data_IF_472203055232
#
_entry.id   IF_472203055232
#
_cell.length_a   1.000
_cell.length_b   1.000
_cell.length_c   1.000
_cell.angle_alpha   90.00
_cell.angle_beta   90.00
_cell.angle_gamma   90.00
#
_symmetry.space_group_name_H-M   'P 1'
#
loop_
_entity.id
_entity.type
_entity.pdbx_description
1 polymer ?
#
# COMPACT_ATOMS: atom_id res chain seq x y z
N UNK A 1 25.72 2.74 -14.31
CA UNK A 1 24.99 2.59 -13.25
C UNK A 1 25.42 3.92 -12.52
N UNK A 2 24.42 4.32 -12.22
CA UNK A 2 24.08 5.76 -11.56
C UNK A 2 23.97 5.49 -9.90
N UNK A 3 25.13 6.09 -9.11
CA UNK A 3 25.75 5.51 -7.64
C UNK A 3 24.43 6.16 -6.87
N UNK A 4 23.79 7.20 -7.44
CA UNK A 4 22.78 7.62 -6.81
C UNK A 4 21.88 7.55 -6.80
N UNK A 5 20.56 6.33 -7.83
CA UNK A 5 20.03 5.63 -7.56
C UNK A 5 19.29 5.25 -6.62
N UNK A 6 18.13 5.52 -5.83
CA UNK A 6 17.17 5.05 -4.98
C UNK A 6 16.93 4.02 -5.37
N UNK A 7 16.98 2.34 -5.04
CA UNK A 7 16.75 1.23 -5.37
C UNK A 7 15.47 0.44 -4.91
N UNK A 8 14.87 0.20 -5.62
CA UNK A 8 13.31 -0.20 -4.54
C UNK A 8 12.88 -1.61 -5.23
N UNK A 9 12.52 -2.75 -4.12
CA UNK A 9 12.08 -3.69 -4.96
C UNK A 9 10.84 -3.74 -4.29
N UNK A 10 9.56 -4.27 -5.31
CA UNK A 10 8.35 -4.28 -5.08
C UNK A 10 7.78 -6.04 -4.63
N UNK A 11 7.44 -6.61 -3.58
CA UNK A 11 7.25 -8.17 -3.41
C UNK A 11 6.09 -8.31 -2.56
N UNK A 12 5.62 -9.85 -2.78
CA UNK A 12 4.89 -10.09 -1.42
C UNK A 12 5.02 -10.98 -0.67
N UNK A 13 6.71 -10.74 -0.73
CA UNK A 13 7.65 -11.74 0.28
C UNK A 13 7.55 -13.79 0.03
N UNK A 14 6.93 -13.94 -0.51
CA UNK A 14 6.91 -15.63 -0.49
C UNK A 14 8.12 -16.02 -1.11
N UNK A 15 9.39 -15.68 -1.15
CA UNK A 15 10.49 -16.50 -1.44
C UNK A 15 11.58 -15.34 -0.81
N UNK A 16 11.44 -14.67 -0.11
CA UNK A 16 12.41 -14.13 1.02
C UNK A 16 12.69 -14.43 2.09
N UNK A 17 14.31 -14.93 2.04
CA UNK A 17 14.94 -15.64 3.42
C UNK A 17 15.96 -14.97 3.72
N UNK A 18 16.75 -15.28 4.91
CA UNK A 18 17.80 -14.18 5.67
C UNK A 18 18.90 -14.05 4.31
N UNK A 19 19.08 -15.00 3.65
CA UNK A 19 20.11 -15.38 2.57
C UNK A 19 20.10 -14.17 1.00
N UNK A 20 18.61 -14.35 0.91
CA UNK A 20 18.51 -13.51 -0.05
C UNK A 20 18.67 -12.01 0.44
N UNK A 21 17.74 -11.89 1.79
CA UNK A 21 17.56 -10.45 2.03
C UNK A 21 18.56 -9.96 2.58
N UNK A 22 19.97 -10.73 2.79
CA UNK A 22 20.97 -10.18 3.05
C UNK A 22 22.28 -10.10 1.32
N UNK A 23 21.78 -10.54 0.55
CA UNK A 23 22.18 -10.36 -0.91
C UNK A 23 21.72 -9.09 -1.25
N UNK A 24 20.58 -8.94 -0.58
CA UNK A 24 19.81 -7.42 -1.55
C UNK A 24 20.68 -6.35 -0.99
N UNK A 25 20.90 -6.74 0.50
CA UNK A 25 21.24 -5.59 1.29
C UNK A 25 22.71 -5.38 0.65
N UNK A 26 23.69 -6.28 0.45
CA UNK A 26 24.71 -6.30 -0.48
C UNK A 26 24.85 -5.96 -1.16
N UNK A 27 24.24 -5.79 -2.11
CA UNK A 27 23.63 -5.39 -3.56
C UNK A 27 23.33 -3.62 -3.51
N UNK A 28 23.00 -3.28 -2.17
CA UNK A 28 22.63 -1.92 -2.49
C UNK A 28 21.00 -1.63 -2.32
N UNK A 29 20.10 -2.56 -1.93
CA UNK A 29 19.07 -2.33 -1.66
C UNK A 29 18.59 -0.83 -1.09
N UNK A 30 17.90 -0.32 -1.06
CA UNK A 30 17.49 0.81 -0.31
C UNK A 30 16.27 0.49 0.57
N UNK A 31 15.66 0.29 -0.48
CA UNK A 31 13.58 0.16 -0.39
C UNK A 31 13.11 -1.21 -0.54
N UNK A 32 12.43 -1.69 0.37
CA UNK A 32 11.86 -3.02 -0.26
C UNK A 32 9.97 -2.53 0.72
N UNK A 33 9.55 -2.75 -0.47
CA UNK A 33 7.83 -2.89 -0.65
C UNK A 33 7.16 -4.23 -0.81
N UNK A 34 6.19 -4.03 0.35
CA UNK A 34 5.53 -5.34 0.67
C UNK A 34 4.09 -5.21 0.22
N UNK A 35 3.23 -5.62 -0.64
CA UNK A 35 2.17 -5.90 -1.00
C UNK A 35 1.28 -6.64 -0.17
N UNK A 36 0.64 -6.14 0.82
CA UNK A 36 -0.22 -6.61 1.72
C UNK A 36 -2.10 -6.18 0.96
N UNK A 37 -2.70 -7.43 1.11
CA UNK A 37 -4.15 -6.99 0.72
C UNK A 37 -5.21 -7.79 1.36
N UNK A 38 -6.03 -7.00 2.46
CA UNK A 38 -6.77 -7.54 3.26
C UNK A 38 -7.92 -8.34 2.90
N UNK A 39 -8.46 -7.72 1.57
CA UNK A 39 -10.14 -7.99 1.35
C UNK A 39 -10.89 -8.22 1.95
N UNK A 40 -10.95 -7.64 2.50
CA UNK A 40 -12.10 -7.97 3.90
C UNK A 40 -11.48 -9.06 5.44
N UNK A 41 -10.57 -9.36 4.98
CA UNK A 41 -9.95 -10.63 5.85
C UNK A 41 -9.62 -9.67 7.63
N UNK A 42 -9.23 -10.49 8.60
CA UNK A 42 -8.76 -9.96 9.61
C UNK A 42 -7.05 -10.06 9.66
N UNK A 43 -6.67 -8.99 9.98
CA UNK A 43 -5.28 -8.12 9.69
C UNK A 43 -4.02 -9.07 9.63
N UNK A 44 -4.89 -10.35 11.54
CA UNK A 44 -3.37 -10.95 11.81
C UNK A 44 -4.08 -12.59 11.36
N UNK A 45 -5.08 -12.39 10.51
CA UNK A 45 -5.42 -14.03 9.81
C UNK A 45 -4.42 -14.62 9.30
N UNK A 46 -4.36 -16.00 9.35
CA UNK A 46 -3.37 -17.22 9.13
C UNK A 46 -2.60 -17.42 7.97
N UNK A 47 -3.82 -16.72 6.91
CA UNK A 47 -2.80 -16.23 5.34
C UNK A 47 -2.12 -15.49 5.50
N UNK A 48 -2.18 -13.97 6.33
CA UNK A 48 -0.77 -13.00 6.02
C UNK A 48 0.15 -13.35 7.37
N UNK A 49 0.56 -14.05 7.90
CA UNK A 49 1.25 -14.59 8.73
C UNK A 49 2.60 -14.92 7.99
N UNK A 50 2.74 -15.35 6.66
CA UNK A 50 4.10 -15.64 6.36
C UNK A 50 4.44 -13.90 5.58
N UNK A 51 3.54 -12.70 4.78
CA UNK A 51 3.96 -11.94 4.76
C UNK A 51 4.86 -11.00 5.79
N UNK A 52 3.58 -11.39 6.54
CA UNK A 52 3.75 -10.61 7.98
C UNK A 52 5.65 -11.32 8.86
N UNK A 53 5.92 -12.00 8.63
CA UNK A 53 6.94 -12.73 9.18
C UNK A 53 8.12 -12.18 7.87
N UNK A 54 7.96 -12.20 6.82
CA UNK A 54 8.67 -11.36 5.69
C UNK A 54 9.23 -10.11 5.69
N UNK A 55 8.25 -9.26 6.51
CA UNK A 55 8.49 -8.01 6.88
C UNK A 55 9.04 -7.92 7.88
N UNK A 56 8.91 -8.31 8.95
CA UNK A 56 9.41 -8.74 10.37
C UNK A 56 10.99 -9.10 10.23
N UNK A 57 11.12 -10.16 9.07
CA UNK A 57 12.83 -10.38 8.92
C UNK A 57 13.11 -9.31 8.05
N UNK A 58 12.52 -8.38 6.64
CA UNK A 58 13.32 -7.18 6.37
C UNK A 58 13.29 -6.35 7.19
N UNK A 59 12.82 -5.68 8.13
CA UNK A 59 13.76 -4.83 9.10
C UNK A 59 14.87 -5.27 9.69
N UNK A 60 15.19 -6.50 9.39
CA UNK A 60 16.88 -6.01 10.50
C UNK A 60 17.43 -6.01 9.53
N UNK A 61 17.21 -6.25 7.73
CA UNK A 61 18.05 -6.11 6.58
C UNK A 61 18.15 -4.74 5.95
N UNK A 62 17.14 -4.31 5.41
CA UNK A 62 17.04 -3.14 4.21
C UNK A 62 16.39 -2.15 4.72
N UNK A 63 17.42 -0.98 4.89
CA UNK A 63 17.21 0.18 5.35
C UNK A 63 15.77 1.11 5.70
N UNK A 64 14.76 0.67 4.65
CA UNK A 64 13.79 1.81 3.92
C UNK A 64 12.37 0.23 3.93
N UNK A 65 12.33 -0.65 4.81
CA UNK A 65 10.56 -1.05 4.79
C UNK A 65 9.57 -0.97 4.79
N UNK A 66 8.36 -0.56 3.75
CA UNK A 66 7.55 -0.06 3.30
C UNK A 66 5.92 -0.98 2.68
N UNK A 67 5.08 -0.67 3.71
CA UNK A 67 3.85 -1.49 3.06
C UNK A 67 2.93 -0.83 2.24
N UNK A 68 2.70 -1.46 1.05
CA UNK A 68 1.64 -1.07 -0.06
C UNK A 68 0.28 -1.54 0.26
N UNK A 69 -0.73 -1.32 0.34
CA UNK A 69 -2.08 -1.65 0.54
C UNK A 69 -3.52 -0.86 -0.04
N UNK A 70 -4.19 -1.31 -0.82
CA UNK A 70 -5.24 -1.23 -1.06
C UNK A 70 -6.16 -1.25 -0.07
N UNK A 71 -7.05 -0.08 0.11
CA UNK A 71 -7.75 -0.15 0.98
C UNK A 71 -9.47 -0.17 0.61
N UNK A 72 -10.56 -0.84 1.33
CA UNK A 72 -11.44 -1.11 0.68
C UNK A 72 -12.60 -0.09 1.68
N UNK A 73 -13.82 0.02 1.49
CA UNK A 73 -14.37 0.88 2.33
C UNK A 73 -14.85 0.10 3.96
N UNK A 74 -14.39 -1.13 3.85
CA UNK A 74 -14.70 -1.71 5.60
C UNK A 74 -13.25 -2.24 6.03
N UNK A 75 -12.45 -2.35 5.50
CA UNK A 75 -11.27 -2.63 5.96
C UNK A 75 -10.45 -1.73 6.63
N UNK A 76 -10.90 -0.43 7.03
CA UNK A 76 -10.76 0.21 8.35
C UNK A 76 -9.83 -0.61 10.10
N UNK A 77 -11.22 -1.42 10.33
CA UNK A 77 -10.54 -2.02 11.44
C UNK A 77 -10.15 -3.14 11.75
N UNK A 78 -9.52 -3.64 10.74
CA UNK A 78 -8.54 -4.77 10.10
C UNK A 78 -7.12 -3.58 10.09
N UNK A 79 -7.14 -2.77 9.25
CA UNK A 79 -5.99 -2.14 8.98
C UNK A 79 -5.19 -1.23 10.38
N UNK A 80 -6.83 -0.50 10.60
CA UNK A 80 -5.71 -0.28 12.74
C UNK A 80 -5.35 -0.77 13.19
N UNK A 81 -5.49 -2.35 13.62
CA UNK A 81 -4.77 -3.47 13.94
C UNK A 81 -3.33 -3.44 13.41
N UNK A 82 -2.92 -3.65 11.99
CA UNK A 82 -1.73 -3.84 11.07
C UNK A 82 -1.30 -2.94 11.90
N UNK A 83 -1.70 -1.57 11.42
CA UNK A 83 -0.93 0.09 11.53
C UNK A 83 0.11 -0.34 13.03
N UNK A 84 -0.53 -0.78 14.10
CA UNK A 84 -0.17 -0.82 15.37
C UNK A 84 0.69 -1.82 14.64
N UNK A 85 0.58 -3.23 14.50
CA UNK A 85 1.71 -4.24 14.46
C UNK A 85 2.84 -4.04 13.57
N UNK A 86 2.62 -2.82 12.47
CA UNK A 86 3.80 -2.36 11.36
C UNK A 86 4.15 -1.53 12.25
N UNK A 87 3.98 -1.05 12.93
CA UNK A 87 4.58 0.34 14.00
C UNK A 87 5.44 -0.66 15.38
N UNK A 88 5.04 -0.98 15.61
CA UNK A 88 5.76 -2.35 16.69
C UNK A 88 7.05 -3.30 16.21
N UNK A 89 6.89 -3.36 15.06
CA UNK A 89 8.31 -4.46 13.90
C UNK A 89 8.89 -3.29 13.63
N UNK A 90 8.83 -1.90 13.69
CA UNK A 90 9.80 -0.99 13.20
C UNK A 90 9.83 -0.95 11.09
N UNK A 91 8.53 -0.89 10.63
CA UNK A 91 8.27 -0.32 9.68
C UNK A 91 8.54 0.77 9.40
N UNK A 92 9.10 1.23 8.05
CA UNK A 92 9.24 2.74 8.37
C UNK A 92 8.45 3.47 8.02
N UNK A 93 7.03 3.27 6.95
CA UNK A 93 6.04 3.04 6.89
C UNK A 93 4.96 2.85 6.11
N UNK A 94 3.39 3.11 5.69
CA UNK A 94 2.40 2.68 4.93
C UNK A 94 2.17 3.44 3.93
N UNK A 95 1.77 2.59 2.55
CA UNK A 95 0.82 3.62 1.67
C UNK A 95 -0.02 3.01 1.67
N UNK A 96 -1.18 3.90 1.94
CA UNK A 96 -2.85 3.64 1.72
C UNK A 96 -2.92 4.13 0.29
N UNK A 97 -3.41 2.89 -0.51
CA UNK A 97 -3.65 3.30 -2.29
C UNK A 97 -5.20 3.14 -1.99
N UNK A 98 -6.12 4.57 -2.27
CA UNK A 98 -6.79 4.46 -2.93
C UNK A 98 -7.51 3.34 -3.48
N UNK A 99 -8.39 2.58 -3.36
CA UNK A 99 -9.42 1.53 -4.57
C UNK A 99 -10.05 1.85 -5.09
N UNK A 100 -9.54 1.67 -6.47
CA UNK A 100 -10.18 1.95 -7.31
C UNK A 100 -10.95 0.47 -8.49
N UNK A 101 -12.03 0.82 -9.07
CA UNK A 101 -12.52 -0.55 -9.61
C UNK A 101 -11.51 -0.56 -10.90
N UNK A 102 -11.25 -1.96 -11.13
CA UNK A 102 -9.95 -2.54 -12.12
C UNK A 102 -10.57 -2.27 -13.76
N UNK A 103 -10.19 -1.82 -14.74
CA UNK A 103 -10.56 -2.11 -16.01
C UNK A 103 -11.24 -3.43 -16.13
N UNK A 104 -10.66 -4.44 -15.48
CA UNK A 104 -11.27 -5.97 -15.71
C UNK A 104 -10.87 -6.39 -14.63
N UNK A 105 -12.49 -7.28 -14.62
CA UNK A 105 -12.99 -7.77 -13.52
C UNK A 105 -14.16 -6.65 -12.85
N UNK A 106 -14.51 -5.63 -13.10
CA UNK A 106 -15.04 -4.92 -12.65
C UNK A 106 -16.49 -5.67 -11.91
N UNK A 107 -17.43 -6.63 -12.75
CA UNK A 107 -18.63 -7.53 -12.55
C UNK A 107 -18.02 -7.90 -10.62
N UNK A 108 -16.76 -8.73 -10.77
CA UNK A 108 -16.88 -9.32 -9.40
C UNK A 108 -16.27 -8.58 -8.39
N UNK A 109 -15.64 -7.38 -8.40
CA UNK A 109 -15.71 -5.87 -7.37
C UNK A 109 -16.92 -5.93 -6.88
N UNK A 110 -18.13 -5.79 -8.11
CA UNK A 110 -19.58 -5.14 -7.96
C UNK A 110 -20.26 -6.50 -7.40
N UNK A 111 -20.17 -7.75 -7.48
CA UNK A 111 -20.72 -8.70 -6.70
C UNK A 111 -19.88 -8.46 -5.12
N UNK A 112 -19.29 -8.47 -4.88
CA UNK A 112 -18.53 -7.97 -3.52
C UNK A 112 -19.18 -6.60 -2.84
N UNK A 113 -20.36 -6.34 -3.30
CA UNK A 113 -20.93 -4.70 -3.34
C UNK A 113 -20.40 -3.65 -2.99
N UNK A 114 -19.02 -3.80 -3.95
CA UNK A 114 -18.17 -2.27 -3.67
C UNK A 114 -18.88 -1.61 -4.98
N UNK A 115 -19.04 -0.07 -4.84
CA UNK A 115 -19.91 0.44 -5.84
C UNK A 115 -19.30 1.92 -5.68
N UNK A 116 -19.62 2.19 -7.17
CA UNK A 116 -18.46 3.67 -7.41
C UNK A 116 -18.65 4.85 -6.83
N UNK A 117 -17.69 5.45 -6.69
CA UNK A 117 -17.83 6.96 -5.75
C UNK A 117 -18.46 7.69 -6.61
N UNK A 118 -19.68 8.25 -5.98
CA UNK A 118 -20.34 9.47 -6.83
C UNK A 118 -19.47 10.44 -7.07
N UNK A 119 -19.48 11.41 -8.07
CA UNK A 119 -18.95 12.72 -8.23
C UNK A 119 -17.27 12.13 -7.94
N UNK A 120 -17.18 11.44 -9.09
CA UNK A 120 -15.78 11.05 -9.30
C UNK A 120 -14.93 12.72 -9.78
N UNK A 121 -13.63 12.46 -9.09
CA UNK A 121 -12.87 13.76 -9.68
C UNK A 121 -12.95 13.18 -11.27
N UNK A 122 -12.10 15.21 -11.84
CA UNK A 122 -12.22 14.79 -13.35
C UNK A 122 -10.82 14.35 -13.71
N UNK A 123 -10.87 13.52 -14.78
CA UNK A 123 -9.68 13.17 -15.42
C UNK A 123 -9.27 13.57 -16.08
N UNK A 124 -8.16 13.89 -16.11
CA UNK A 124 -7.36 14.98 -17.11
C UNK A 124 -6.29 14.65 -17.74
N UNK A 125 -6.01 13.35 -17.40
CA UNK A 125 -4.81 12.63 -18.68
C UNK A 125 -5.43 10.98 -18.14
N UNK A 126 -5.88 10.49 -19.59
CA UNK A 126 -5.98 8.77 -19.50
C UNK A 126 -4.72 8.55 -20.12
N UNK A 127 -3.94 8.07 -18.81
CA UNK A 127 -2.82 7.21 -18.94
C UNK A 127 -3.43 5.76 -18.42
N UNK A 128 -3.42 5.09 -18.69
CA UNK A 128 -3.73 3.85 -18.50
C UNK A 128 -3.35 2.86 -17.42
N UNK A 129 -2.07 3.54 -16.78
CA UNK A 129 -1.58 3.46 -15.47
C UNK A 129 -2.23 3.56 -14.42
N UNK A 130 -3.33 4.54 -14.64
CA UNK A 130 -4.21 5.45 -12.89
C UNK A 130 -5.46 4.99 -13.26
N UNK A 131 -5.89 4.03 -14.22
CA UNK A 131 -7.24 3.62 -15.06
C UNK A 131 -8.09 3.05 -14.33
N UNK A 132 -8.07 3.13 -12.81
CA UNK A 132 -9.14 2.97 -11.78
C UNK A 132 -10.38 4.06 -11.19
N UNK A 133 -11.61 3.99 -11.72
CA UNK A 133 -12.91 4.57 -10.89
C UNK A 133 -12.30 4.38 -9.50
N UNK A 134 -12.81 5.08 -8.72
CA UNK A 134 -12.95 5.17 -7.16
C UNK A 134 -14.03 4.67 -6.49
N UNK A 135 -13.36 3.67 -5.89
CA UNK A 135 -14.64 2.88 -4.78
C UNK A 135 -15.10 3.90 -3.71
N UNK A 136 -15.98 3.71 -3.64
CA UNK A 136 -17.38 4.44 -2.61
C UNK A 136 -16.55 4.48 -1.52
N UNK A 137 -16.16 5.17 -0.23
CA UNK A 137 -16.12 4.91 0.89
C UNK A 137 -14.01 4.36 1.19
N UNK A 138 -13.39 4.59 -0.14
CA UNK A 138 -12.10 4.28 0.00
C UNK A 138 -11.19 5.25 0.76
N UNK A 139 -11.56 6.62 0.12
CA UNK A 139 -11.22 7.79 0.33
C UNK A 139 -11.24 8.06 2.15
N UNK A 140 -12.79 8.29 2.22
CA UNK A 140 -12.94 8.02 3.83
C UNK A 140 -12.17 7.46 4.77
N UNK A 141 -11.82 5.96 4.71
CA UNK A 141 -11.33 5.16 5.32
C UNK A 141 -9.96 5.25 5.29
N UNK A 142 -9.22 5.89 4.11
CA UNK A 142 -7.44 6.35 3.88
C UNK A 142 -7.60 6.99 5.32
N UNK A 143 -8.68 8.40 4.96
CA UNK A 143 -8.24 9.53 5.69
C UNK A 143 -8.25 9.10 7.55
N UNK A 144 -9.37 8.35 7.56
CA UNK A 144 -9.47 8.03 8.81
C UNK A 144 -8.09 7.33 9.46
N UNK A 145 -7.52 6.52 8.85
CA UNK A 145 -6.35 5.71 9.12
C UNK A 145 -5.42 6.59 9.28
N UNK A 146 -5.40 7.56 8.48
CA UNK A 146 -4.08 8.35 8.78
C UNK A 146 -4.48 9.32 10.37
N UNK A 147 -5.98 10.02 10.39
CA UNK A 147 -6.05 10.43 11.19
C UNK A 147 -5.54 8.91 12.97
N UNK A 148 -5.84 8.12 12.53
CA UNK A 148 -5.87 7.13 13.41
C UNK A 148 -4.46 6.74 14.21
N UNK A 149 -3.58 7.33 12.86
CA UNK A 149 -1.91 6.69 13.22
C UNK A 149 -1.42 8.06 13.60
N UNK A 150 -2.23 9.05 13.69
CA UNK A 150 -1.80 10.70 14.34
C UNK A 150 -1.99 10.77 15.82
N UNK A 151 -3.20 10.26 16.16
CA UNK A 151 -4.30 10.36 17.11
C UNK A 151 -3.25 9.09 18.44
N UNK A 152 -2.99 7.90 17.71
CA UNK A 152 -2.58 6.92 17.87
C UNK A 152 -0.94 7.09 18.33
N UNK A 153 -0.18 8.00 17.75
CA UNK A 153 1.22 8.51 17.87
C UNK A 153 1.91 7.79 17.39
N UNK A 154 1.58 6.57 16.48
CA UNK A 154 2.32 5.61 15.76
C UNK A 154 3.68 6.67 15.04
N UNK A 155 4.77 5.41 14.62
CA UNK A 155 6.12 6.37 14.21
C UNK A 155 6.46 5.80 12.90
N UNK A 156 5.75 5.13 12.62
CA UNK A 156 5.66 4.73 11.34
C UNK A 156 5.09 5.80 10.65
N UNK A 157 5.49 6.27 9.09
CA UNK A 157 4.91 6.89 8.03
C UNK A 157 3.32 6.39 7.76
N UNK A 158 2.51 7.19 7.75
CA UNK A 158 1.42 7.05 6.87
C UNK A 158 1.13 7.75 6.07
N UNK A 159 0.91 7.31 4.25
CA UNK A 159 0.62 8.19 3.08
C UNK A 159 -0.64 8.18 2.53
N UNK A 160 -1.64 8.93 1.75
CA UNK A 160 -2.42 8.05 1.44
C UNK A 160 -2.51 8.62 0.17
N UNK A 161 -2.07 7.87 -0.73
CA UNK A 161 -1.94 7.79 -2.23
C UNK A 161 -3.35 7.55 -3.14
N UNK A 162 -4.06 9.02 -3.02
CA UNK A 162 -5.07 9.61 -3.76
C UNK A 162 -5.04 9.01 -5.20
N UNK A 163 -6.19 8.36 -6.27
CA UNK A 163 -6.91 8.61 -7.46
C UNK A 163 -6.90 9.81 -7.72
N UNK A 164 -7.37 10.50 -7.22
CA UNK A 164 -7.38 11.93 -7.87
C UNK A 164 -6.07 12.63 -7.70
N UNK A 165 -5.00 12.51 -6.99
CA UNK A 165 -3.74 12.97 -7.36
C UNK A 165 -2.75 12.09 -8.53
N UNK A 166 -3.26 10.85 -8.70
CA UNK A 166 -2.64 9.81 -9.60
C UNK A 166 -2.80 10.72 -10.86
N UNK A 167 -4.69 10.92 -11.04
CA UNK A 167 -4.74 11.34 -12.20
C UNK A 167 -4.83 12.84 -12.37
N UNK A 168 -4.47 13.79 -11.66
CA UNK A 168 -4.46 15.20 -11.87
C UNK A 168 -2.88 15.91 -12.01
N UNK A 169 -2.41 15.33 -10.81
CA UNK A 169 -0.81 16.29 -10.85
C UNK A 169 0.62 14.99 -10.88
N UNK A 170 0.25 13.58 -10.02
CA UNK A 170 1.32 12.69 -10.39
C UNK A 170 1.70 12.86 -11.71
N UNK A 171 0.31 12.44 -12.60
CA UNK A 171 1.04 11.87 -14.18
C UNK A 171 1.46 12.99 -14.83
N UNK A 172 0.69 14.15 -14.72
CA UNK A 172 1.16 15.53 -15.31
C UNK A 172 2.64 15.43 -15.03
N UNK A 173 3.44 15.74 -13.72
CA UNK A 173 4.58 15.74 -13.26
C UNK A 173 5.49 14.83 -14.14
N UNK A 174 5.11 13.69 -13.84
CA UNK A 174 5.77 12.48 -14.43
C UNK A 174 6.17 12.38 -16.38
N UNK A 175 5.57 13.66 -16.90
CA UNK A 175 5.74 13.50 -18.14
C UNK A 175 5.98 14.57 -18.52
N UNK A 176 6.33 15.72 -17.99
CA UNK A 176 6.88 17.20 -17.70
C UNK A 176 8.17 16.60 -17.84
#
# INVERSE_FOLDING_TARGET
LYPQAHVRLYTCGDFLDDACLAELRDRGLDEIRFSVKLDGDEALAPEHARTLDAIERAVAFIPDVMVEMPVGPHDGPAIKELLVRLDEMGVRGVNLLEFGFPLCNAEAFAQRGLELRQNPYPILYNYWYAGGLPIAGSEAECLELMRFAAERGLRLGVHYCSLDNKNTGQIYQQNK
#
